data_IF_757913337255
#
_entry.id   IF_757913337255
#
_cell.length_a   1.000
_cell.length_b   1.000
_cell.length_c   1.000
_cell.angle_alpha   90.00
_cell.angle_beta   90.00
_cell.angle_gamma   90.00
#
_symmetry.space_group_name_H-M   'P 1'
#
loop_
_entity.id
_entity.type
_entity.pdbx_description
1 polymer ?
#
# COMPACT_ATOMS: atom_id res chain seq x y z
N UNK A 1 -32.78 -17.11 36.27
CA UNK A 1 -32.21 -16.94 35.69
C UNK A 1 -32.59 -16.43 34.36
N UNK A 2 -32.85 -15.72 33.17
CA UNK A 2 -33.44 -15.47 32.47
C UNK A 2 -32.31 -16.91 31.12
N UNK A 3 -33.26 -17.15 30.63
CA UNK A 3 -33.22 -18.55 29.50
C UNK A 3 -32.04 -17.67 27.82
N UNK A 4 -30.95 -18.52 28.29
CA UNK A 4 -30.36 -18.08 26.95
C UNK A 4 -30.81 -17.60 25.36
N UNK A 5 -30.96 -16.06 24.85
CA UNK A 5 -31.52 -16.01 23.36
C UNK A 5 -30.64 -16.77 22.41
N UNK A 6 -31.13 -17.87 21.86
CA UNK A 6 -30.57 -18.53 20.95
C UNK A 6 -30.50 -17.48 19.55
N UNK A 7 -29.26 -16.71 19.79
CA UNK A 7 -28.51 -15.96 18.36
C UNK A 7 -28.93 -16.72 17.28
N UNK A 8 -28.57 -18.10 16.70
CA UNK A 8 -28.89 -18.42 15.11
C UNK A 8 -30.08 -18.81 14.77
N UNK A 9 -31.16 -18.37 15.90
CA UNK A 9 -32.64 -18.91 15.69
C UNK A 9 -33.12 -17.46 15.12
N UNK A 10 -32.61 -16.52 15.45
CA UNK A 10 -32.89 -15.16 14.71
C UNK A 10 -33.15 -15.16 13.15
N UNK A 11 -34.21 -14.35 12.92
CA UNK A 11 -34.20 -13.95 11.19
C UNK A 11 -33.00 -12.88 10.44
N UNK A 12 -32.76 -13.56 9.13
CA UNK A 12 -31.88 -13.26 8.97
C UNK A 12 -31.22 -11.26 9.15
N UNK A 13 -32.09 -10.73 9.14
CA UNK A 13 -32.27 -9.41 9.13
C UNK A 13 -31.86 -8.88 10.10
N UNK A 14 -32.53 -9.78 11.37
CA UNK A 14 -32.36 -9.35 12.72
C UNK A 14 -30.71 -9.60 13.25
N UNK A 15 -29.86 -10.53 12.56
CA UNK A 15 -28.64 -11.21 12.51
C UNK A 15 -27.76 -9.65 11.69
N UNK A 16 -27.84 -9.87 10.88
CA UNK A 16 -27.25 -8.28 10.05
C UNK A 16 -27.08 -7.52 10.81
N UNK A 17 -28.41 -6.44 11.38
CA UNK A 17 -28.16 -5.64 12.01
C UNK A 17 -27.16 -6.20 13.75
N UNK A 18 -27.10 -6.96 14.28
CA UNK A 18 -26.90 -7.44 15.06
C UNK A 18 -25.28 -7.24 15.19
N UNK A 19 -24.75 -8.04 13.92
CA UNK A 19 -23.47 -8.59 14.02
C UNK A 19 -22.72 -6.67 12.79
N UNK A 20 -24.16 -6.18 12.43
CA UNK A 20 -23.53 -4.76 11.90
C UNK A 20 -22.65 -4.25 13.53
N UNK A 21 -23.50 -4.38 14.61
CA UNK A 21 -23.12 -3.60 15.56
C UNK A 21 -22.26 -3.93 16.68
N UNK A 22 -21.86 -5.06 16.07
CA UNK A 22 -20.34 -5.51 16.61
C UNK A 22 -18.98 -4.67 16.43
N UNK A 23 -18.45 -4.72 17.43
CA UNK A 23 -16.76 -4.51 16.61
C UNK A 23 -16.28 -5.66 16.20
N UNK A 24 -14.75 -5.32 15.88
CA UNK A 24 -14.10 -6.06 14.47
C UNK A 24 -13.78 -7.13 15.85
N UNK A 25 -13.48 -7.30 17.10
CA UNK A 25 -12.92 -8.32 17.58
C UNK A 25 -13.85 -8.82 18.01
N UNK A 26 -15.25 -9.09 18.15
CA UNK A 26 -16.48 -9.62 18.72
C UNK A 26 -16.72 -10.23 17.47
N UNK A 27 -16.41 -9.58 16.18
CA UNK A 27 -17.12 -10.17 14.98
C UNK A 27 -15.71 -11.14 14.86
N UNK A 28 -14.59 -11.12 15.06
CA UNK A 28 -13.58 -12.51 15.10
C UNK A 28 -14.09 -13.32 15.67
N UNK A 29 -13.95 -13.39 17.21
CA UNK A 29 -14.85 -14.33 18.28
C UNK A 29 -15.35 -15.03 17.88
N UNK A 30 -16.30 -14.33 17.61
CA UNK A 30 -18.00 -15.23 17.46
C UNK A 30 -18.04 -15.83 16.05
N UNK A 31 -17.09 -15.56 14.79
CA UNK A 31 -16.73 -16.18 13.96
C UNK A 31 -15.89 -17.75 13.94
N UNK A 32 -15.48 -17.85 15.22
CA UNK A 32 -14.37 -19.43 15.10
C UNK A 32 -15.30 -19.92 16.37
N UNK A 33 -16.48 -19.30 16.94
CA UNK A 33 -17.37 -20.41 17.00
C UNK A 33 -18.30 -21.34 16.36
N UNK A 34 -18.75 -20.52 15.17
CA UNK A 34 -19.15 -21.76 14.16
C UNK A 34 -19.26 -21.14 12.55
N UNK A 35 -18.91 -22.17 11.49
CA UNK A 35 -19.05 -22.04 10.61
C UNK A 35 -20.24 -21.18 10.07
N UNK A 36 -21.49 -21.17 10.27
CA UNK A 36 -22.44 -20.60 10.20
C UNK A 36 -22.86 -19.16 10.50
N UNK A 37 -21.75 -18.71 12.16
CA UNK A 37 -21.80 -17.27 11.88
C UNK A 37 -20.60 -16.75 11.17
N UNK A 38 -19.86 -17.22 11.09
CA UNK A 38 -18.82 -17.00 9.99
C UNK A 38 -19.19 -16.32 8.83
N UNK A 39 -19.92 -17.40 8.19
CA UNK A 39 -20.72 -17.29 6.79
C UNK A 39 -21.62 -16.03 6.98
N UNK A 40 -22.73 -15.82 7.96
CA UNK A 40 -23.16 -14.48 8.47
C UNK A 40 -22.17 -13.10 8.36
N UNK A 41 -21.76 -12.96 9.07
CA UNK A 41 -20.88 -12.09 9.33
C UNK A 41 -20.30 -11.48 8.31
N UNK A 42 -19.72 -12.66 7.25
CA UNK A 42 -19.61 -12.52 6.17
C UNK A 42 -20.78 -12.07 4.95
N UNK A 43 -21.81 -11.98 5.11
CA UNK A 43 -22.66 -11.81 4.25
C UNK A 43 -23.38 -10.34 4.63
N UNK A 44 -23.18 -9.84 6.30
CA UNK A 44 -23.56 -8.85 6.76
C UNK A 44 -22.44 -7.39 6.51
N UNK A 45 -21.24 -8.27 5.96
CA UNK A 45 -20.07 -7.67 5.54
C UNK A 45 -20.46 -6.19 4.55
N UNK A 46 -21.46 -6.26 4.02
CA UNK A 46 -22.08 -4.96 2.83
C UNK A 46 -22.25 -3.46 3.18
N UNK A 47 -22.69 -4.19 4.42
CA UNK A 47 -23.60 -3.51 5.19
C UNK A 47 -22.18 -3.31 6.68
N UNK A 48 -21.45 -3.30 6.82
CA UNK A 48 -20.54 -3.18 7.77
C UNK A 48 -19.30 -1.90 7.30
N UNK A 49 -18.22 -1.57 8.14
CA UNK A 49 -17.30 -0.90 8.13
C UNK A 49 -16.20 -1.57 6.90
N UNK A 50 -15.25 -1.43 6.01
CA UNK A 50 -14.51 -1.67 5.04
C UNK A 50 -13.56 -1.92 6.57
N UNK A 51 -12.73 -2.90 6.34
CA UNK A 51 -11.89 -3.74 6.95
C UNK A 51 -10.53 -3.94 5.95
N UNK A 52 -9.12 -3.73 7.14
CA UNK A 52 -7.73 -4.21 6.21
C UNK A 52 -7.20 -4.83 7.48
N UNK A 53 -6.21 -6.28 6.51
CA UNK A 53 -5.99 -7.06 7.88
C UNK A 53 -4.29 -6.65 8.03
N UNK A 54 -3.81 -6.15 8.53
CA UNK A 54 -2.16 -5.60 8.63
C UNK A 54 -1.33 -6.63 9.45
N UNK A 55 -0.36 -7.07 8.92
CA UNK A 55 0.13 -8.23 9.04
C UNK A 55 1.50 -7.25 9.49
N UNK A 56 1.70 -8.15 11.00
CA UNK A 56 3.05 -7.67 11.87
C UNK A 56 3.32 -8.49 12.42
N UNK A 57 4.64 -8.99 11.39
CA UNK A 57 5.67 -10.22 11.59
C UNK A 57 6.33 -9.73 12.61
N UNK A 58 6.99 -8.32 12.76
CA UNK A 58 8.09 -8.53 13.98
C UNK A 58 6.85 -8.93 15.46
N UNK A 59 5.99 -8.57 15.80
CA UNK A 59 5.47 -8.56 16.81
C UNK A 59 4.74 -9.96 16.73
N UNK A 60 4.43 -10.74 15.57
CA UNK A 60 3.49 -12.07 15.43
C UNK A 60 2.18 -11.52 15.77
N UNK A 61 1.90 -10.37 14.92
CA UNK A 61 0.53 -10.26 15.26
C UNK A 61 -0.16 -10.00 13.68
N UNK A 62 -1.18 -10.58 13.97
CA UNK A 62 -2.36 -9.99 12.74
C UNK A 62 -3.18 -9.11 13.42
N UNK A 63 -3.26 -7.50 13.21
CA UNK A 63 -4.13 -6.67 13.15
C UNK A 63 -5.11 -6.91 12.29
N UNK A 64 -6.36 -6.83 12.71
CA UNK A 64 -7.44 -6.10 11.87
C UNK A 64 -8.13 -4.77 12.36
N UNK A 65 -7.99 -4.08 11.37
CA UNK A 65 -8.69 -2.78 11.69
C UNK A 65 -10.07 -2.43 10.47
N UNK A 66 -10.25 -1.48 11.04
CA UNK A 66 -11.54 -0.85 10.47
C UNK A 66 -10.45 0.38 9.61
N UNK A 67 -11.04 0.48 8.18
CA UNK A 67 -10.38 1.38 7.53
C UNK A 67 -10.10 3.12 7.89
N UNK A 68 -10.74 3.20 8.53
CA UNK A 68 -10.31 4.61 9.28
C UNK A 68 -9.86 4.51 10.89
N UNK A 69 -9.62 3.43 10.95
CA UNK A 69 -8.49 2.98 12.51
C UNK A 69 -9.19 3.10 13.78
N UNK A 70 -10.35 3.41 13.92
CA UNK A 70 -11.25 3.56 15.27
C UNK A 70 -11.41 2.15 15.80
N UNK A 71 -11.69 1.44 14.73
CA UNK A 71 -11.75 -0.18 15.95
C UNK A 71 -10.91 -0.89 15.23
N UNK A 72 -10.11 -1.50 16.08
CA UNK A 72 -8.89 -2.93 15.74
C UNK A 72 -8.30 -3.84 16.72
N UNK A 73 -8.58 -4.69 16.31
CA UNK A 73 -8.19 -6.12 16.65
C UNK A 73 -6.94 -6.78 16.53
N UNK A 74 -6.12 -6.97 17.78
CA UNK A 74 -5.15 -7.85 17.70
C UNK A 74 -5.05 -9.23 18.06
N UNK A 75 -4.24 -9.65 16.84
CA UNK A 75 -4.77 -11.52 17.09
C UNK A 75 -2.99 -12.04 17.37
N UNK A 76 -2.91 -12.28 18.51
CA UNK A 76 -1.06 -12.40 18.48
C UNK A 76 -1.14 -14.18 18.68
N UNK A 77 -0.08 -14.21 17.65
CA UNK A 77 -0.31 -15.83 17.68
C UNK A 77 0.93 -16.79 18.05
N UNK A 78 1.27 -16.41 19.32
CA UNK A 78 2.60 -16.85 19.97
C UNK A 78 1.37 -17.32 20.94
N UNK A 79 0.46 -16.45 21.84
CA UNK A 79 -0.17 -16.34 22.92
C UNK A 79 -1.79 -16.92 22.89
N UNK A 80 -2.42 -16.69 21.63
CA UNK A 80 -4.29 -16.76 21.33
C UNK A 80 -4.25 -18.91 20.84
N UNK A 81 -5.57 -18.65 20.80
CA UNK A 81 -5.99 -19.99 20.11
C UNK A 81 -5.30 -20.92 19.17
N UNK A 82 -4.39 -20.18 18.02
CA UNK A 82 -4.00 -20.42 16.86
C UNK A 82 -3.00 -21.50 17.36
N UNK A 83 -2.53 -21.80 18.14
CA UNK A 83 -1.21 -22.57 18.22
C UNK A 83 -1.81 -23.68 17.78
N UNK A 84 -0.11 -23.32 17.24
CA UNK A 84 0.62 -24.55 15.89
C UNK A 84 -0.47 -25.06 14.86
N UNK A 85 -1.61 -24.44 14.34
CA UNK A 85 -2.18 -24.76 13.12
C UNK A 85 -2.39 -23.33 12.74
N UNK A 86 -1.34 -23.23 12.42
CA UNK A 86 -0.98 -22.32 10.74
C UNK A 86 -1.88 -20.64 10.76
N UNK A 87 -0.64 -19.76 10.84
CA UNK A 87 -0.94 -18.33 10.79
C UNK A 87 -1.29 -18.46 9.20
N UNK A 88 -1.38 -18.82 8.75
CA UNK A 88 -1.81 -19.23 6.92
C UNK A 88 -3.42 -19.33 7.21
N UNK A 89 -4.33 -20.15 7.58
CA UNK A 89 -5.01 -20.21 7.91
C UNK A 89 -6.02 -19.57 8.75
N UNK A 90 -5.28 -18.44 9.70
CA UNK A 90 -6.03 -17.40 10.17
C UNK A 90 -5.92 -16.33 9.40
N UNK A 91 -5.15 -15.68 8.67
CA UNK A 91 -4.90 -15.22 7.15
C UNK A 91 -6.23 -15.29 6.00
N UNK A 92 -6.31 -16.71 5.95
CA UNK A 92 -7.03 -17.01 5.28
C UNK A 92 -8.76 -17.38 5.37
N UNK A 93 -9.07 -17.46 6.78
CA UNK A 93 -10.17 -16.93 7.52
C UNK A 93 -10.61 -15.42 7.29
N UNK A 94 -9.96 -14.84 8.17
CA UNK A 94 -10.16 -13.55 7.88
C UNK A 94 -10.42 -13.07 6.20
N UNK A 95 -9.79 -13.61 5.30
CA UNK A 95 -9.85 -13.19 3.97
C UNK A 95 -11.37 -13.54 3.78
N UNK A 96 -11.71 -14.72 3.95
CA UNK A 96 -12.98 -15.31 3.32
C UNK A 96 -14.45 -14.60 4.20
N UNK A 97 -13.53 -13.92 5.54
CA UNK A 97 -14.62 -13.12 6.49
C UNK A 97 -15.17 -12.20 5.85
N UNK A 98 -14.08 -11.53 5.60
CA UNK A 98 -14.16 -9.85 5.59
C UNK A 98 -13.73 -9.10 4.00
N UNK A 99 -13.27 -10.36 3.41
CA UNK A 99 -13.26 -9.83 1.89
C UNK A 99 -12.36 -8.54 1.85
N UNK A 100 -11.29 -8.49 2.36
CA UNK A 100 -10.66 -7.00 2.68
C UNK A 100 -9.32 -7.05 1.96
N UNK A 101 -9.08 -5.84 1.60
CA UNK A 101 -7.51 -5.42 1.21
C UNK A 101 -6.90 -5.93 2.31
N UNK A 102 -5.14 -5.96 2.22
CA UNK A 102 -4.38 -6.12 3.15
C UNK A 102 -2.91 -5.29 2.87
N UNK A 103 -2.33 -5.08 4.20
CA UNK A 103 -1.49 -4.49 4.70
C UNK A 103 -0.51 -5.33 4.55
N UNK A 104 0.76 -5.25 4.39
CA UNK A 104 1.90 -5.98 4.65
C UNK A 104 3.15 -5.24 4.71
N UNK A 105 3.62 -5.29 6.29
CA UNK A 105 5.29 -5.27 6.12
C UNK A 105 6.63 -5.66 6.08
N UNK A 106 6.93 -6.42 5.64
CA UNK A 106 8.57 -7.30 5.05
C UNK A 106 9.76 -5.95 5.64
N UNK A 107 9.66 -6.64 6.94
CA UNK A 107 11.28 -5.91 7.65
C UNK A 107 12.59 -6.41 7.47
N UNK A 108 13.37 -6.34 8.59
CA UNK A 108 15.01 -6.80 8.23
C UNK A 108 14.95 -8.37 9.16
N UNK A 109 13.73 -8.57 10.03
CA UNK A 109 13.62 -9.59 10.32
C UNK A 109 13.39 -10.94 9.54
N UNK A 110 13.99 -11.41 9.49
CA UNK A 110 13.96 -12.68 8.42
C UNK A 110 12.71 -13.81 9.10
N UNK A 111 11.11 -13.73 8.90
CA UNK A 111 10.35 -14.43 8.62
C UNK A 111 10.17 -15.57 7.48
N UNK A 112 10.51 -16.75 8.11
CA UNK A 112 10.12 -17.71 7.15
C UNK A 112 8.67 -18.05 6.82
N UNK A 113 8.07 -17.01 6.82
CA UNK A 113 6.36 -16.90 6.76
C UNK A 113 6.52 -16.13 5.54
N UNK A 114 6.94 -14.88 4.85
CA UNK A 114 7.24 -14.05 4.10
C UNK A 114 6.57 -14.67 3.00
N UNK A 115 7.94 -15.83 2.12
CA UNK A 115 7.43 -16.27 1.21
C UNK A 115 6.22 -17.35 0.97
N UNK A 116 5.56 -18.07 1.91
CA UNK A 116 4.65 -19.07 1.73
C UNK A 116 3.32 -17.67 1.90
N UNK A 117 3.42 -16.76 2.78
CA UNK A 117 2.14 -15.88 2.92
C UNK A 117 2.16 -14.96 1.73
N UNK A 118 3.00 -14.16 0.98
CA UNK A 118 3.12 -13.81 -0.34
C UNK A 118 2.52 -14.61 -1.35
N UNK A 119 3.00 -15.67 -1.50
CA UNK A 119 2.51 -16.87 -2.38
C UNK A 119 1.49 -16.85 -2.13
N UNK A 120 0.53 -17.35 -1.08
CA UNK A 120 -0.50 -17.50 -1.18
C UNK A 120 -1.66 -16.86 -1.40
N UNK A 121 -1.26 -14.87 -0.70
CA UNK A 121 -2.32 -14.17 -1.19
C UNK A 121 -2.26 -13.79 -2.59
N UNK A 122 -1.22 -14.31 -3.41
CA UNK A 122 -0.96 -14.12 -4.43
C UNK A 122 -1.79 -14.61 -5.69
N UNK A 123 -1.69 -16.35 -5.01
CA UNK A 123 -2.48 -17.25 -5.58
C UNK A 123 -4.08 -16.72 -5.29
N UNK A 124 -4.73 -16.03 -4.23
CA UNK A 124 -5.79 -16.08 -3.90
C UNK A 124 -6.16 -14.73 -4.29
N UNK A 125 -5.23 -14.31 -5.52
CA UNK A 125 -5.25 -12.57 -5.81
C UNK A 125 -6.22 -11.91 -5.37
N UNK A 126 -5.90 -11.43 -3.81
CA UNK A 126 -5.80 -10.79 -2.83
C UNK A 126 -5.70 -9.40 -3.09
N UNK A 127 -6.22 -8.66 -3.42
CA UNK A 127 -6.14 -7.04 -3.34
C UNK A 127 -4.85 -6.45 -2.00
N UNK A 128 -3.94 -5.93 -2.70
CA UNK A 128 -2.88 -5.03 -1.30
C UNK A 128 -3.41 -4.07 -1.23
N UNK A 129 -4.00 -2.71 -0.06
CA UNK A 129 -3.83 -1.82 0.62
C UNK A 129 -2.25 -1.39 0.22
N UNK A 130 -1.44 -1.78 1.15
CA UNK A 130 0.23 -1.45 1.58
C UNK A 130 0.60 -2.26 1.44
N UNK A 131 1.71 -2.35 0.34
CA UNK A 131 3.08 -3.39 0.64
C UNK A 131 3.98 -2.62 1.16
N UNK A 132 4.61 -3.11 1.95
CA UNK A 132 6.44 -2.69 2.83
C UNK A 132 6.70 -3.61 2.50
N UNK A 133 8.34 -3.32 2.12
CA UNK A 133 8.84 -3.47 1.52
C UNK A 133 10.67 -3.29 1.94
N UNK A 134 11.68 -4.09 2.91
CA UNK A 134 12.99 -3.58 3.15
C UNK A 134 13.96 -4.39 2.49
N UNK A 135 14.55 -3.56 1.21
CA UNK A 135 15.21 -4.45 0.17
C UNK A 135 17.08 -4.33 0.59
N UNK A 136 17.35 -5.14 1.14
CA UNK A 136 19.05 -4.74 1.60
C UNK A 136 19.75 -5.86 0.62
N UNK A 137 19.66 -6.15 -0.45
CA UNK A 137 20.82 -7.10 -1.56
C UNK A 137 20.69 -8.10 -0.94
N UNK A 138 20.09 -8.69 -0.18
CA UNK A 138 20.43 -10.51 0.22
C UNK A 138 19.39 -11.12 -0.57
N UNK A 139 20.47 -12.73 -0.81
CA UNK A 139 19.50 -13.19 -1.79
C UNK A 139 17.97 -13.84 -2.04
N UNK A 140 18.22 -14.10 -0.71
CA UNK A 140 15.98 -13.98 -0.19
C UNK A 140 15.24 -13.09 -0.60
N UNK A 141 15.89 -11.81 -0.59
CA UNK A 141 15.19 -10.53 -0.50
C UNK A 141 15.37 -10.33 -1.97
N UNK A 142 16.09 -10.21 -2.88
CA UNK A 142 16.41 -10.25 -3.95
C UNK A 142 14.89 -11.04 -5.10
N UNK A 143 15.21 -12.59 -4.48
CA UNK A 143 14.07 -13.68 -4.72
C UNK A 143 13.00 -13.15 -4.31
N UNK A 144 12.29 -12.77 -3.37
CA UNK A 144 11.31 -12.12 -2.60
C UNK A 144 10.92 -11.37 -3.59
N UNK A 145 11.58 -10.40 -4.05
CA UNK A 145 10.91 -9.04 -4.99
C UNK A 145 10.99 -9.68 -5.74
N UNK A 146 11.50 -10.75 -6.94
CA UNK A 146 11.26 -10.93 -8.07
C UNK A 146 9.97 -11.87 -8.17
N UNK A 147 9.45 -12.01 -7.02
CA UNK A 147 8.14 -12.58 -7.06
C UNK A 147 7.06 -12.12 -6.92
N UNK A 148 7.62 -10.49 -6.33
CA UNK A 148 6.42 -9.37 -5.62
C UNK A 148 6.28 -9.17 -6.78
N UNK A 149 7.52 -8.56 -7.34
CA UNK A 149 7.30 -7.54 -8.54
C UNK A 149 6.70 -7.45 -10.15
N UNK A 150 6.15 -9.00 -10.06
CA UNK A 150 5.52 -9.34 -11.22
C UNK A 150 4.05 -9.33 -10.94
N UNK A 151 3.41 -9.36 -9.53
CA UNK A 151 1.89 -8.79 -9.51
C UNK A 151 1.68 -7.74 -8.68
N UNK A 152 2.45 -6.74 -8.92
CA UNK A 152 2.33 -5.12 -8.41
C UNK A 152 0.45 -4.18 -8.86
N UNK A 153 0.59 -4.80 -9.91
CA UNK A 153 -1.27 -4.62 -10.08
C UNK A 153 -2.18 -4.71 -8.90
N UNK A 154 -1.76 -5.82 -8.33
CA UNK A 154 -2.58 -5.88 -7.09
C UNK A 154 -1.86 -5.31 -6.06
N UNK A 155 -1.20 -4.10 -6.09
CA UNK A 155 -1.21 -3.20 -5.09
C UNK A 155 -1.43 -1.83 -5.42
N UNK A 156 -1.79 -1.47 -3.99
CA UNK A 156 -2.60 -0.22 -3.87
C UNK A 156 -1.14 0.78 -3.96
N UNK A 157 -0.55 0.73 -2.66
CA UNK A 157 0.26 1.61 -2.01
C UNK A 157 1.95 0.60 -2.10
N UNK A 158 2.66 0.84 -2.43
CA UNK A 158 4.07 0.08 -2.68
C UNK A 158 5.12 1.21 -2.03
N UNK A 159 5.83 0.37 -0.25
CA UNK A 159 6.69 1.27 -0.10
C UNK A 159 7.81 0.33 -0.28
N UNK A 160 8.96 1.01 -1.02
CA UNK A 160 10.23 0.50 -0.54
C UNK A 160 11.09 0.96 0.21
N UNK A 161 11.99 0.28 1.15
CA UNK A 161 12.95 0.81 1.85
C UNK A 161 14.23 0.28 1.50
N UNK A 162 15.45 1.25 0.99
CA UNK A 162 16.94 0.09 1.18
C UNK A 162 17.51 0.23 2.31
N UNK A 163 17.94 -1.13 3.05
CA UNK A 163 18.71 -1.20 3.38
C UNK A 163 20.48 -0.15 3.94
N UNK A 164 21.59 -0.77 4.01
CA UNK A 164 22.66 0.52 4.25
C UNK A 164 23.34 0.58 2.46
N UNK A 165 22.78 -0.38 1.52
CA UNK A 165 24.10 -0.56 0.50
C UNK A 165 22.44 -0.17 -1.31
N UNK A 166 22.97 1.14 -1.63
CA UNK A 166 22.69 1.14 -3.30
C UNK A 166 21.74 -0.32 -3.91
N UNK A 167 20.31 -0.25 -3.76
CA UNK A 167 19.85 -1.72 -4.63
C UNK A 167 18.72 -0.94 -5.72
N UNK A 168 19.04 -1.78 -6.98
CA UNK A 168 18.52 -1.00 -8.24
C UNK A 168 17.24 -2.26 -8.40
N UNK A 169 16.07 -1.94 -7.91
CA UNK A 169 14.74 -2.98 -7.62
C UNK A 169 14.51 -3.01 -9.79
N UNK A 170 14.03 -3.81 -10.12
CA UNK A 170 13.75 -4.50 -11.35
C UNK A 170 12.11 -4.31 -11.59
N UNK A 171 11.31 -3.88 -11.61
CA UNK A 171 9.83 -3.85 -12.09
C UNK A 171 9.41 -4.89 -12.98
N UNK A 172 8.58 -5.54 -12.49
CA UNK A 172 7.76 -6.20 -13.98
C UNK A 172 6.16 -5.94 -13.92
N UNK A 173 5.80 -5.53 -13.02
CA UNK A 173 4.83 -4.52 -13.27
C UNK A 173 4.48 -3.33 -12.28
N UNK A 174 3.47 -2.63 -12.27
CA UNK A 174 3.65 -1.35 -11.32
C UNK A 174 2.25 -1.52 -10.46
N UNK A 175 2.23 -0.98 -9.76
CA UNK A 175 1.72 -0.62 -8.33
C UNK A 175 0.82 0.56 -8.32
N UNK A 176 -0.08 1.06 -8.51
CA UNK A 176 -1.17 2.30 -8.13
C UNK A 176 -0.31 3.82 -7.76
N UNK A 177 0.07 3.46 -6.68
CA UNK A 177 1.15 4.08 -5.79
C UNK A 177 2.63 3.78 -5.58
N UNK A 178 3.72 5.09 -5.50
CA UNK A 178 5.10 4.14 -5.14
C UNK A 178 5.76 5.26 -4.54
N UNK A 179 6.04 4.58 -3.08
CA UNK A 179 6.74 5.22 -2.14
C UNK A 179 8.24 4.55 -2.22
N UNK A 180 9.32 5.63 -2.62
CA UNK A 180 10.52 4.99 -2.55
C UNK A 180 11.58 5.81 -1.30
N UNK A 181 11.77 5.02 -0.67
CA UNK A 181 13.15 5.88 0.63
C UNK A 181 14.34 5.31 0.04
N UNK A 182 15.45 6.21 0.92
CA UNK A 182 16.59 6.04 0.83
C UNK A 182 17.34 4.85 -0.02
N UNK A 183 18.60 5.64 -0.70
CA UNK A 183 19.19 4.46 -1.26
C UNK A 183 18.83 2.90 -2.28
N UNK A 184 17.41 3.08 -2.68
CA UNK A 184 17.22 2.92 -3.68
C UNK A 184 17.63 3.47 -4.77
N UNK A 185 17.82 2.74 -5.81
CA UNK A 185 18.39 3.32 -7.35
C UNK A 185 17.18 3.27 -8.29
N UNK A 186 16.38 4.44 -8.26
CA UNK A 186 14.90 4.85 -9.06
C UNK A 186 15.57 5.52 -10.04
N UNK A 187 15.26 4.67 -11.70
CA UNK A 187 16.13 5.53 -12.23
C UNK A 187 14.68 6.56 -13.38
N UNK A 188 15.47 7.59 -14.47
CA UNK A 188 14.24 8.38 -14.92
C UNK A 188 13.88 7.30 -16.21
N UNK A 189 14.29 6.15 -16.52
CA UNK A 189 13.50 4.56 -17.48
C UNK A 189 12.69 4.28 -16.24
N UNK A 190 12.41 3.92 -15.30
CA UNK A 190 12.05 3.22 -14.40
C UNK A 190 10.38 4.68 -14.42
N UNK A 191 10.95 5.84 -13.95
CA UNK A 191 9.89 6.78 -13.94
C UNK A 191 8.73 6.44 -15.37
N UNK A 192 9.28 6.53 -16.65
CA UNK A 192 8.81 6.47 -17.57
C UNK A 192 8.50 5.49 -18.02
N UNK A 193 8.46 4.28 -17.81
CA UNK A 193 8.06 2.89 -17.66
C UNK A 193 6.73 3.05 -16.74
N UNK A 194 6.80 3.65 -15.49
CA UNK A 194 5.81 3.25 -14.57
C UNK A 194 4.98 3.86 -15.00
N UNK A 195 3.64 2.98 -14.22
CA UNK A 195 2.15 3.69 -15.05
C UNK A 195 1.37 3.89 -13.37
N UNK A 196 1.72 4.28 -12.45
CA UNK A 196 1.66 5.19 -11.12
C UNK A 196 1.22 6.24 -11.37
N UNK A 197 0.39 6.35 -10.46
CA UNK A 197 -0.77 7.54 -10.19
C UNK A 197 0.04 8.79 -9.36
N UNK A 198 0.81 8.03 -8.66
CA UNK A 198 1.39 9.28 -7.51
C UNK A 198 3.15 8.38 -7.18
N UNK A 199 4.10 9.18 -7.41
CA UNK A 199 5.48 8.88 -6.97
C UNK A 199 6.08 9.87 -6.05
N UNK A 200 6.86 8.98 -4.98
CA UNK A 200 7.15 9.51 -4.12
C UNK A 200 8.65 8.95 -3.69
N UNK A 201 9.64 9.88 -3.99
CA UNK A 201 11.12 9.53 -3.97
C UNK A 201 11.64 10.28 -2.69
N UNK A 202 12.04 9.78 -1.86
CA UNK A 202 12.92 10.35 -1.00
C UNK A 202 14.21 9.92 -0.29
N UNK A 203 15.01 11.14 -0.27
CA UNK A 203 16.61 10.92 -0.19
C UNK A 203 16.98 10.31 -1.66
N UNK A 204 16.06 10.62 -2.91
CA UNK A 204 16.62 10.03 -4.52
C UNK A 204 17.76 10.85 -4.83
N UNK A 205 18.78 10.16 -5.68
CA UNK A 205 19.59 11.25 -6.51
C UNK A 205 19.34 11.82 -7.89
N UNK A 206 18.15 12.11 -7.95
CA UNK A 206 17.57 12.88 -9.11
C UNK A 206 17.30 14.41 -9.07
N UNK A 207 18.29 15.03 -9.72
CA UNK A 207 18.52 16.35 -9.48
C UNK A 207 17.68 17.02 -10.35
N UNK A 208 18.45 18.81 -10.66
CA UNK A 208 17.30 20.13 -11.20
C UNK A 208 17.15 19.41 -13.22
N UNK A 209 17.99 18.70 -13.45
CA UNK A 209 18.32 18.05 -14.93
C UNK A 209 17.26 17.07 -15.17
N UNK A 210 17.64 15.92 -14.08
CA UNK A 210 15.90 14.75 -14.11
C UNK A 210 14.86 15.36 -13.94
N UNK A 211 14.83 16.52 -13.21
CA UNK A 211 13.36 17.45 -13.34
C UNK A 211 12.70 17.76 -14.39
N UNK A 212 13.81 18.52 -14.66
CA UNK A 212 13.64 19.24 -16.22
C UNK A 212 13.02 18.01 -16.87
N UNK A 213 13.72 16.99 -17.05
CA UNK A 213 13.45 15.41 -18.19
C UNK A 213 12.07 15.44 -17.99
N UNK A 214 11.54 14.92 -16.69
CA UNK A 214 10.71 14.41 -16.85
C UNK A 214 9.01 15.52 -16.75
N UNK A 215 9.64 16.82 -16.34
CA UNK A 215 8.79 17.79 -16.77
C UNK A 215 8.11 18.20 -17.97
N UNK A 216 9.29 17.78 -18.86
CA UNK A 216 9.15 18.18 -20.41
C UNK A 216 7.94 16.94 -20.63
N UNK A 217 8.46 15.65 -20.64
CA UNK A 217 7.66 14.52 -20.79
C UNK A 217 6.62 14.47 -20.54
N UNK A 218 6.16 14.75 -19.32
CA UNK A 218 5.01 15.23 -18.66
C UNK A 218 4.02 16.00 -19.47
N UNK A 219 4.42 17.42 -20.25
CA UNK A 219 3.84 17.68 -21.20
C UNK A 219 3.75 17.29 -22.11
N UNK A 220 4.26 17.17 -22.89
CA UNK A 220 3.76 15.88 -23.76
C UNK A 220 3.15 14.70 -23.68
N UNK A 221 2.48 14.60 -22.36
CA UNK A 221 1.86 13.75 -22.45
C UNK A 221 2.05 11.87 -22.25
N UNK A 222 3.49 11.69 -21.84
CA UNK A 222 4.29 10.69 -22.17
C UNK A 222 3.92 9.71 -20.65
N UNK A 223 3.57 10.60 -19.46
CA UNK A 223 3.15 10.30 -18.17
C UNK A 223 1.63 10.16 -17.74
N UNK A 224 0.83 9.64 -18.53
CA UNK A 224 -0.75 9.69 -18.64
C UNK A 224 -1.52 10.18 -17.23
N UNK A 225 -0.38 8.76 -16.50
CA UNK A 225 -1.62 8.50 -15.22
C UNK A 225 -0.98 9.21 -13.86
N UNK A 226 0.23 9.92 -14.48
CA UNK A 226 1.07 10.71 -12.85
C UNK A 226 -0.24 11.84 -12.71
N UNK A 227 -0.18 11.92 -11.32
CA UNK A 227 -1.27 13.17 -10.87
C UNK A 227 -0.60 13.73 -9.59
N UNK A 228 0.57 12.85 -9.33
CA UNK A 228 1.34 13.43 -7.83
C UNK A 228 2.82 12.65 -8.46
N UNK A 229 3.75 13.91 -8.21
CA UNK A 229 5.48 13.50 -8.22
C UNK A 229 5.71 14.28 -6.88
N UNK A 230 6.63 13.49 -6.11
CA UNK A 230 7.23 14.72 -4.98
C UNK A 230 8.82 13.48 -5.32
N UNK A 231 9.58 14.44 -4.89
CA UNK A 231 11.15 14.40 -4.84
C UNK A 231 11.90 15.20 -3.94
N UNK A 232 12.31 14.55 -2.97
CA UNK A 232 13.17 15.15 -1.96
C UNK A 232 13.87 14.20 -2.61
N UNK A 233 14.87 15.22 -2.61
CA UNK A 233 16.74 14.90 -2.90
C UNK A 233 17.63 16.01 -2.87
N UNK A 234 18.93 16.59 -3.58
CA UNK A 234 19.89 17.27 -3.45
C UNK A 234 19.27 18.78 -4.23
N UNK A 235 18.10 18.64 -4.73
CA UNK A 235 17.90 20.01 -5.33
C UNK A 235 17.99 20.83 -4.36
N UNK A 236 19.32 21.61 -5.21
CA UNK A 236 19.79 22.93 -4.86
C UNK A 236 19.43 23.82 -5.74
N UNK A 237 19.66 25.01 -5.24
CA UNK A 237 19.76 26.14 -6.05
C UNK A 237 20.97 26.70 -6.22
N UNK A 238 21.63 26.15 -7.29
CA UNK A 238 22.71 26.11 -8.02
C UNK A 238 23.30 27.06 -9.39
N UNK A 239 21.99 28.16 -9.42
CA UNK A 239 22.15 28.80 -10.85
C UNK A 239 21.00 27.80 -12.23
N UNK A 240 21.01 26.57 -11.71
CA UNK A 240 20.37 25.74 -12.83
C UNK A 240 18.85 26.08 -13.29
N UNK A 241 18.45 26.53 -14.20
CA UNK A 241 17.17 26.41 -14.46
C UNK A 241 16.18 25.10 -14.58
N UNK A 242 14.74 25.65 -14.85
CA UNK A 242 14.20 23.95 -14.96
C UNK A 242 12.84 24.61 -15.76
N UNK A 243 12.96 24.35 -17.37
CA UNK A 243 11.93 25.12 -17.75
C UNK A 243 12.01 26.07 -18.23
N UNK A 244 13.62 26.60 -18.19
CA UNK A 244 13.99 28.04 -17.57
C UNK A 244 13.52 28.90 -16.77
N UNK A 245 13.33 28.31 -15.84
CA UNK A 245 13.05 29.34 -14.48
C UNK A 245 14.03 29.02 -13.44
N UNK A 246 14.41 29.41 -12.34
CA UNK A 246 15.25 29.49 -11.22
C UNK A 246 13.79 28.20 -10.12
N UNK A 247 14.23 28.05 -9.27
CA UNK A 247 13.67 27.10 -8.10
C UNK A 247 12.68 27.98 -7.67
N UNK A 248 13.41 28.99 -7.17
CA UNK A 248 12.54 30.31 -6.48
C UNK A 248 11.38 30.70 -7.49
N UNK A 249 11.27 31.14 -8.78
CA UNK A 249 10.71 31.42 -9.98
C UNK A 249 9.58 30.05 -10.44
N UNK A 250 10.07 29.28 -10.33
CA UNK A 250 9.41 27.74 -10.40
C UNK A 250 8.08 27.65 -9.27
N UNK A 251 8.27 27.71 -7.65
CA UNK A 251 7.22 27.38 -7.32
C UNK A 251 6.05 28.31 -7.26
N UNK A 252 5.23 27.77 -6.59
CA UNK A 252 4.14 28.09 -7.16
C UNK A 252 3.41 28.00 -8.51
N UNK A 253 3.87 28.05 -9.50
CA UNK A 253 3.98 28.12 -10.63
C UNK A 253 2.57 27.34 -11.09
N UNK A 254 1.59 26.78 -12.21
CA UNK A 254 1.24 26.32 -12.80
C UNK A 254 1.94 25.73 -14.18
N UNK A 255 2.10 24.08 -14.50
CA UNK A 255 2.27 24.36 -15.90
C UNK A 255 0.90 23.28 -16.44
N UNK A 256 1.21 23.23 -17.41
CA UNK A 256 0.11 23.14 -18.29
C UNK A 256 0.75 21.11 -19.03
N UNK A 257 -0.36 20.94 -19.10
CA UNK A 257 0.35 19.59 -21.06
C UNK A 257 0.30 20.66 -22.32
N UNK A 258 0.61 20.02 -23.66
CA UNK A 258 0.48 20.66 -24.78
C UNK A 258 -0.86 20.21 -24.95
N UNK A 259 -1.21 19.80 -24.91
CA UNK A 259 -2.73 18.92 -25.24
C UNK A 259 -3.99 20.04 -24.30
N UNK A 260 -3.50 20.75 -23.70
CA UNK A 260 -3.96 21.23 -22.70
C UNK A 260 -5.24 20.79 -21.89
N UNK A 261 -5.05 18.99 -21.88
CA UNK A 261 -5.94 18.39 -20.94
C UNK A 261 -5.55 18.78 -19.57
N UNK A 262 -4.28 18.38 -19.02
CA UNK A 262 -3.63 18.46 -17.29
C UNK A 262 -3.24 19.83 -17.15
N UNK A 263 -3.61 19.87 -15.91
CA UNK A 263 -2.77 21.18 -15.22
C UNK A 263 -2.16 20.36 -13.95
N UNK A 264 -1.05 20.86 -13.53
CA UNK A 264 -0.03 20.68 -12.25
C UNK A 264 0.54 21.91 -11.77
N UNK A 265 0.48 21.98 -10.25
CA UNK A 265 1.03 23.21 -9.29
C UNK A 265 1.93 22.43 -9.23
N UNK A 266 3.37 23.72 -9.18
CA UNK A 266 4.70 22.85 -8.66
C UNK A 266 5.33 23.68 -6.99
N UNK A 267 5.64 22.98 -6.16
CA UNK A 267 6.09 23.45 -5.16
C UNK A 267 7.21 23.19 -4.90
N UNK A 268 8.43 23.82 -4.40
CA UNK A 268 9.75 23.66 -4.65
C UNK A 268 10.30 24.13 -2.97
N UNK A 269 9.37 24.18 -2.08
CA UNK A 269 9.56 24.48 -0.69
C UNK A 269 10.14 23.17 -0.27
N UNK A 270 11.63 23.92 0.98
CA UNK A 270 11.86 23.18 1.79
C UNK A 270 13.17 21.97 0.92
N UNK A 271 13.66 22.16 0.44
CA UNK A 271 14.27 21.39 -0.60
C UNK A 271 13.87 20.53 -1.20
N UNK A 272 12.76 20.41 -1.93
CA UNK A 272 11.78 19.84 -2.38
C UNK A 272 11.01 19.69 -3.46
N UNK A 273 11.21 18.92 -4.41
CA UNK A 273 10.23 19.06 -5.34
C UNK A 273 8.74 18.29 -5.19
N UNK A 274 7.87 19.41 -5.88
CA UNK A 274 6.37 18.67 -5.68
C UNK A 274 5.18 18.71 -6.59
N UNK A 275 5.02 18.26 -7.70
CA UNK A 275 4.27 18.68 -8.78
C UNK A 275 2.25 17.89 -8.11
N UNK A 276 1.31 18.68 -8.45
CA UNK A 276 0.34 18.08 -8.62
C UNK A 276 -0.66 18.33 -8.90
N UNK A 277 -1.39 17.05 -9.42
CA UNK A 277 -1.85 17.48 -11.20
C UNK A 277 -3.31 17.66 -10.63
N UNK A 278 -4.27 18.87 -11.15
CA UNK A 278 -6.01 18.95 -10.77
C UNK A 278 -6.37 19.01 -12.25
N UNK A 279 -7.37 17.90 -12.75
CA UNK A 279 -8.18 17.17 -14.07
C UNK A 279 -8.85 18.80 -14.02
N UNK A 280 -8.86 19.61 -15.37
CA UNK A 280 -9.60 20.00 -16.04
C UNK A 280 -11.34 19.78 -15.75
N UNK A 281 -12.24 20.56 -14.91
CA UNK A 281 -13.61 20.14 -14.86
C UNK A 281 -14.02 20.46 -16.49
#
# INVERSE_FOLDING_TARGET
MSSPLPLLRLPGVVLCEVFKSLSIGEKVKLSLCSKKVSIQINIARLYSQKVIVDLDWSGHNIRVSSENYRDSFIISIYHDIWKHHNFLSAIEHLLKMFQCKISITIDHHNSDLYRPTISMLFDLQVEFKMLSIVLNGSEDRILLWNQISKKLELVEDLVIFSGRNPFTPVFASWPRNINIFSFVVFTLESIFECNCTRITLYWSHLGNKDLEVILNNWKTGKLPNLTFLRVDSEITDNGATILGMSLSELNGTDIQTDDRTKKATINTRYNRFKMSVTPFD
#
